data_IF_039921930689
#
_entry.id   IF_039921930689
#
_cell.length_a   1.000
_cell.length_b   1.000
_cell.length_c   1.000
_cell.angle_alpha   90.00
_cell.angle_beta   90.00
_cell.angle_gamma   90.00
#
_symmetry.space_group_name_H-M   'P 1'
#
loop_
_entity.id
_entity.type
_entity.pdbx_description
1 polymer ?
#
# COMPACT_ATOMS: atom_id res chain seq x y z
N UNK A 1 -30.19 -7.39 -5.08
CA UNK A 1 -29.15 -7.99 -5.41
C UNK A 1 -28.05 -6.87 -6.45
N UNK A 2 -27.63 -5.83 -6.30
CA UNK A 2 -26.80 -5.03 -6.67
C UNK A 2 -25.75 -4.23 -5.61
N UNK A 3 -26.99 -4.02 -4.50
CA UNK A 3 -26.17 -3.91 -2.87
C UNK A 3 -25.06 -4.59 -2.76
N UNK A 4 -25.54 -6.08 -2.72
CA UNK A 4 -24.75 -7.26 -2.77
C UNK A 4 -23.17 -7.56 -3.33
N UNK A 5 -23.21 -6.57 -5.02
CA UNK A 5 -21.93 -6.40 -5.75
C UNK A 5 -21.14 -5.50 -4.89
N UNK A 6 -22.01 -4.75 -4.54
CA UNK A 6 -21.13 -3.18 -3.93
C UNK A 6 -20.48 -3.57 -2.21
N UNK A 7 -21.13 -4.60 -1.86
CA UNK A 7 -20.41 -5.47 -0.17
C UNK A 7 -19.62 -5.37 -0.64
N UNK A 8 -19.81 -6.58 -1.69
CA UNK A 8 -18.69 -7.99 -2.16
C UNK A 8 -17.07 -6.93 -2.53
N UNK A 9 -17.40 -5.68 -3.19
CA UNK A 9 -16.16 -5.19 -3.83
C UNK A 9 -15.42 -4.66 -2.27
N UNK A 10 -16.15 -3.68 -1.66
CA UNK A 10 -16.03 -3.34 -0.31
C UNK A 10 -15.03 -3.98 0.53
N UNK A 11 -15.88 -5.41 0.59
CA UNK A 11 -15.24 -6.53 1.44
C UNK A 11 -13.96 -6.56 0.83
N UNK A 12 -13.68 -7.15 -0.60
CA UNK A 12 -12.40 -7.58 -1.25
C UNK A 12 -11.59 -6.40 -0.83
N UNK A 13 -11.97 -5.30 -1.30
CA UNK A 13 -10.93 -4.18 -0.80
C UNK A 13 -10.46 -4.26 0.22
N UNK A 14 -11.03 -4.31 1.86
CA UNK A 14 -11.02 -4.01 2.93
C UNK A 14 -9.81 -5.51 3.52
N UNK A 15 -10.00 -6.79 2.92
CA UNK A 15 -9.39 -7.44 2.85
C UNK A 15 -8.38 -7.53 2.21
N UNK A 16 -7.95 -6.76 1.20
CA UNK A 16 -6.48 -6.56 0.54
C UNK A 16 -5.62 -5.21 1.27
N UNK A 17 -6.50 -4.13 1.68
CA UNK A 17 -6.16 -3.63 2.82
C UNK A 17 -5.25 -4.26 3.92
N UNK A 18 -6.20 -4.87 4.60
CA UNK A 18 -5.47 -5.90 5.49
C UNK A 18 -4.12 -6.57 5.29
N UNK A 19 -4.77 -7.50 3.90
CA UNK A 19 -3.11 -7.99 3.67
C UNK A 19 -1.98 -6.76 3.51
N UNK A 20 -2.18 -5.94 3.16
CA UNK A 20 -1.21 -4.66 2.24
C UNK A 20 -0.41 -4.48 3.97
N UNK A 21 -0.94 -4.15 4.70
CA UNK A 21 -0.34 -3.55 6.02
C UNK A 21 0.33 -4.66 6.75
N UNK A 22 0.03 -6.10 6.82
CA UNK A 22 0.58 -7.12 6.80
C UNK A 22 2.27 -7.36 6.68
N UNK A 23 1.61 -7.16 4.61
CA UNK A 23 3.02 -7.20 4.23
C UNK A 23 3.97 -6.08 4.59
N UNK A 24 3.71 -4.69 4.64
CA UNK A 24 4.28 -3.91 5.09
C UNK A 24 5.08 -3.80 6.29
N UNK A 25 4.38 -4.27 7.46
CA UNK A 25 4.84 -4.57 8.35
C UNK A 25 6.01 -5.60 8.66
N UNK A 26 5.69 -6.80 8.09
CA UNK A 26 7.09 -7.46 7.47
C UNK A 26 7.97 -7.20 6.54
N UNK A 27 8.00 -6.53 5.78
CA UNK A 27 9.35 -5.69 5.09
C UNK A 27 9.71 -4.92 5.83
N UNK A 28 8.81 -4.06 6.43
CA UNK A 28 9.63 -3.22 7.56
C UNK A 28 10.57 -4.32 8.71
N UNK A 29 10.19 -5.03 9.02
CA UNK A 29 11.46 -5.87 9.83
C UNK A 29 12.38 -6.38 9.29
N UNK A 30 12.49 -6.67 7.87
CA UNK A 30 13.11 -7.43 6.93
C UNK A 30 14.02 -6.29 7.03
N UNK A 31 13.94 -5.11 6.21
CA UNK A 31 14.77 -4.17 6.22
C UNK A 31 15.36 -3.58 6.82
N UNK A 32 15.40 -3.35 8.31
CA UNK A 32 15.43 -3.04 9.41
C UNK A 32 16.42 -3.67 9.65
N UNK A 33 16.94 -5.41 9.54
CA UNK A 33 17.55 -6.63 9.92
C UNK A 33 18.60 -5.99 8.71
N UNK A 34 18.05 -6.30 7.76
CA UNK A 34 19.02 -5.66 6.43
C UNK A 34 19.92 -4.44 6.59
N UNK A 35 19.29 -3.95 6.64
CA UNK A 35 20.11 -2.15 7.34
C UNK A 35 21.18 -2.59 8.13
N UNK A 36 20.59 -3.15 9.16
CA UNK A 36 21.54 -3.41 10.45
C UNK A 36 22.70 -4.62 10.41
N UNK A 37 22.52 -5.50 9.61
CA UNK A 37 23.44 -6.47 9.22
C UNK A 37 24.23 -6.11 8.32
N UNK A 38 24.23 -4.78 7.31
CA UNK A 38 25.14 -4.86 6.09
C UNK A 38 25.96 -3.38 6.26
N UNK A 39 27.36 -3.72 6.03
CA UNK A 39 27.87 -2.97 6.38
C UNK A 39 28.21 -1.86 4.57
N UNK A 40 27.21 -0.90 4.64
CA UNK A 40 27.33 -0.27 3.37
C UNK A 40 28.30 0.63 3.08
N UNK A 41 29.33 0.18 2.38
CA UNK A 41 30.46 0.81 2.43
C UNK A 41 30.63 1.68 1.14
N UNK A 42 29.83 1.61 -0.22
CA UNK A 42 29.78 2.47 -1.53
C UNK A 42 29.12 3.32 -1.47
N UNK A 43 29.19 4.36 -1.91
CA UNK A 43 28.77 5.99 -2.04
C UNK A 43 27.70 5.86 -2.62
N UNK A 44 27.66 5.06 -4.43
CA UNK A 44 26.53 4.83 -4.59
C UNK A 44 25.75 4.23 -4.18
N UNK A 45 25.06 3.88 -3.22
CA UNK A 45 24.08 3.01 -2.40
C UNK A 45 23.78 4.21 -0.89
N UNK A 46 24.34 5.20 -1.10
CA UNK A 46 24.14 5.79 0.11
C UNK A 46 23.15 7.15 -0.21
N UNK A 47 22.77 7.20 -1.30
CA UNK A 47 21.44 8.36 -1.21
C UNK A 47 19.85 7.76 -1.28
N UNK A 48 19.88 6.44 -2.09
CA UNK A 48 18.22 6.29 -2.25
C UNK A 48 18.66 5.41 -0.70
N UNK A 49 19.57 4.47 -0.11
CA UNK A 49 19.45 4.40 1.32
C UNK A 49 18.86 5.31 2.50
N UNK A 50 20.07 5.96 2.19
CA UNK A 50 19.38 7.23 3.06
C UNK A 50 18.03 7.49 2.85
N UNK A 51 17.19 7.78 1.67
CA UNK A 51 15.95 7.93 1.87
C UNK A 51 14.95 6.66 2.58
N UNK A 52 15.23 5.67 2.20
CA UNK A 52 14.68 4.58 2.42
C UNK A 52 15.01 4.52 3.59
N UNK A 53 16.17 4.98 4.84
CA UNK A 53 15.96 5.04 5.95
C UNK A 53 14.93 5.76 6.77
N UNK A 54 14.91 7.10 5.93
CA UNK A 54 14.47 7.86 6.40
C UNK A 54 13.17 7.87 6.17
N UNK A 55 12.48 7.26 5.71
CA UNK A 55 10.81 7.14 4.98
C UNK A 55 10.83 5.93 5.91
N UNK A 56 11.23 4.56 6.53
CA UNK A 56 11.36 3.81 7.43
C UNK A 56 10.74 4.23 8.93
N UNK A 57 11.39 5.27 9.26
CA UNK A 57 11.25 6.08 10.61
C UNK A 57 10.17 7.25 10.13
N UNK A 58 10.02 7.51 9.37
CA UNK A 58 8.64 8.25 8.74
C UNK A 58 7.55 7.79 9.07
N UNK A 59 7.11 6.21 8.54
CA UNK A 59 6.35 5.03 8.83
C UNK A 59 5.85 4.90 9.87
N UNK A 60 7.28 4.77 11.00
CA UNK A 60 6.68 4.20 12.48
C UNK A 60 6.59 5.41 13.12
N UNK A 61 6.48 6.60 12.85
CA UNK A 61 5.84 7.98 13.52
C UNK A 61 4.39 8.49 13.22
N UNK A 62 4.41 8.29 11.97
CA UNK A 62 2.93 8.33 11.37
C UNK A 62 2.05 7.85 11.24
N UNK A 63 1.05 8.49 12.36
CA UNK A 63 -0.40 7.78 12.92
C UNK A 63 -1.79 7.55 12.40
N UNK A 64 -1.84 8.79 10.97
CA UNK A 64 -2.65 8.20 10.15
C UNK A 64 -1.98 7.50 9.14
N UNK A 65 -3.25 6.57 9.02
CA UNK A 65 -2.89 4.87 8.29
C UNK A 65 -2.73 5.08 6.60
N UNK A 66 -3.55 6.07 6.14
CA UNK A 66 -3.48 6.42 4.37
C UNK A 66 -1.76 7.25 4.02
N UNK A 67 -1.48 7.97 4.90
CA UNK A 67 -0.05 8.81 5.20
C UNK A 67 0.90 7.39 5.03
N UNK A 68 0.95 6.47 6.05
CA UNK A 68 1.69 5.40 6.74
C UNK A 68 1.95 4.71 5.10
N UNK A 69 0.33 4.22 4.47
CA UNK A 69 0.36 3.04 3.23
C UNK A 69 1.27 4.10 2.09
N UNK A 70 1.37 5.41 2.10
CA UNK A 70 1.85 6.17 0.88
C UNK A 70 3.19 6.33 1.03
N UNK A 71 3.58 6.37 2.36
CA UNK A 71 4.88 6.19 2.93
C UNK A 71 5.40 4.73 2.53
N UNK A 72 5.12 4.06 3.04
CA UNK A 72 5.27 2.33 2.67
C UNK A 72 5.65 2.32 1.00
N UNK A 73 4.32 2.45 0.17
CA UNK A 73 4.92 2.91 -0.80
C UNK A 73 5.33 3.05 -1.89
N UNK A 74 6.08 4.15 -1.67
CA UNK A 74 7.03 5.21 -1.66
C UNK A 74 8.74 4.44 -1.58
N UNK A 75 8.51 3.74 -0.26
CA UNK A 75 9.61 3.01 0.09
C UNK A 75 9.76 1.26 -1.08
N UNK A 76 8.39 0.70 -1.38
CA UNK A 76 8.50 -0.07 -2.32
C UNK A 76 8.78 0.22 -3.51
N UNK A 77 8.94 1.76 -4.01
CA UNK A 77 9.03 1.90 -5.17
C UNK A 77 10.46 2.22 -5.18
N UNK A 78 10.97 2.82 -4.22
CA UNK A 78 12.32 3.01 -4.19
C UNK A 78 13.52 1.75 -4.05
N UNK A 79 12.69 0.47 -3.44
CA UNK A 79 13.66 -1.03 -3.56
C UNK A 79 13.53 -1.42 -5.00
N UNK A 80 12.53 -0.88 -5.46
CA UNK A 80 13.09 -1.86 -6.99
C UNK A 80 14.41 -1.46 -7.52
N UNK A 81 15.53 -0.87 -7.60
CA UNK A 81 16.57 -0.35 -7.90
C UNK A 81 17.45 -0.98 -7.24
N UNK A 82 17.57 -1.71 -5.92
CA UNK A 82 18.18 -2.17 -5.12
C UNK A 82 18.61 -4.14 -4.81
N UNK A 83 19.32 -4.35 -4.98
CA UNK A 83 19.84 -5.67 -4.41
C UNK A 83 19.51 -5.94 -2.80
N UNK A 84 18.50 -6.40 -2.94
CA UNK A 84 17.79 -6.85 -1.23
C UNK A 84 17.72 -8.49 -1.33
N UNK A 85 17.75 -8.85 -0.36
CA UNK A 85 17.43 -10.30 -0.18
C UNK A 85 16.42 -10.50 -0.82
N UNK A 86 16.31 -11.98 -1.22
CA UNK A 86 15.41 -12.75 -2.05
C UNK A 86 13.57 -12.54 -1.46
N UNK A 87 13.64 -12.56 0.29
CA UNK A 87 12.88 -12.58 0.53
C UNK A 87 11.68 -10.93 0.47
N UNK A 88 12.59 -9.59 0.42
CA UNK A 88 12.14 -8.42 0.88
C UNK A 88 11.91 -7.85 -0.96
N UNK A 89 12.42 -8.75 -1.77
CA UNK A 89 12.11 -8.82 -2.97
C UNK A 89 10.59 -9.27 -3.61
N UNK A 90 10.13 -10.70 -2.82
CA UNK A 90 8.98 -11.20 -3.10
C UNK A 90 8.05 -10.98 -2.50
N UNK A 91 8.55 -10.02 -1.05
CA UNK A 91 6.90 -9.37 -0.93
C UNK A 91 7.15 -7.92 -1.56
N UNK A 92 7.78 -7.74 -2.01
CA UNK A 92 7.74 -6.15 -3.04
C UNK A 92 6.56 -5.95 -3.91
N UNK A 93 7.16 -7.40 -4.58
CA UNK A 93 6.07 -7.99 -5.80
C UNK A 93 4.65 -7.84 -5.37
N UNK A 94 4.39 -8.70 -4.23
CA UNK A 94 3.52 -9.10 -3.61
C UNK A 94 2.77 -7.38 -3.19
N UNK A 95 3.78 -6.54 -2.40
CA UNK A 95 2.31 -5.61 -2.19
C UNK A 95 2.36 -4.54 -3.45
N UNK A 96 3.10 -4.74 -4.55
CA UNK A 96 2.57 -4.22 -5.89
C UNK A 96 1.61 -4.47 -6.26
N UNK A 97 1.40 -5.69 -6.54
CA UNK A 97 0.05 -6.72 -6.89
C UNK A 97 -1.05 -6.51 -5.93
N UNK A 98 -0.90 -6.51 -4.59
CA UNK A 98 -2.03 -6.23 -4.28
C UNK A 98 -2.29 -4.64 -4.07
N UNK A 99 -1.53 -3.76 -4.29
CA UNK A 99 -2.17 -1.82 -4.48
C UNK A 99 -2.51 -2.33 -5.86
N UNK A 100 -2.31 -2.67 -6.44
CA UNK A 100 -2.99 -2.29 -8.19
C UNK A 100 -4.27 -3.37 -8.00
N UNK A 101 -4.68 -4.48 -7.82
CA UNK A 101 -6.02 -5.28 -6.98
C UNK A 101 -6.89 -4.34 -6.59
N UNK A 102 -6.44 -3.36 -5.67
CA UNK A 102 -7.17 -2.28 -4.87
C UNK A 102 -7.50 -1.20 -5.75
N UNK A 103 -6.50 -0.79 -6.07
CA UNK A 103 -6.55 0.18 -6.56
C UNK A 103 -7.75 0.14 -8.24
N UNK A 104 -7.72 -1.31 -8.99
CA UNK A 104 -8.80 -1.35 -9.43
C UNK A 104 -10.02 -1.75 -9.05
N UNK A 105 -10.61 -1.79 -7.96
CA UNK A 105 -11.59 -2.06 -7.28
C UNK A 105 -12.08 -1.02 -7.03
N UNK A 106 -11.04 0.05 -6.32
CA UNK A 106 -11.81 1.30 -6.30
C UNK A 106 -11.88 1.88 -7.21
N UNK A 107 -11.49 2.30 -8.92
CA UNK A 107 -11.83 2.37 -9.80
C UNK A 107 -13.15 2.01 -9.99
N UNK A 108 -13.29 0.60 -9.84
CA UNK A 108 -14.45 -0.02 -10.09
C UNK A 108 -15.74 0.80 -9.58
N UNK A 109 -15.71 0.84 -8.26
CA UNK A 109 -16.95 1.03 -7.37
C UNK A 109 -16.89 2.49 -7.47
N UNK A 110 -15.77 3.81 -7.80
CA UNK A 110 -15.84 4.84 -8.00
C UNK A 110 -16.89 5.10 -9.71
N UNK A 111 -16.44 4.22 -10.57
CA UNK A 111 -17.55 4.14 -11.58
C UNK A 111 -18.71 4.02 -11.34
N UNK A 112 -19.50 2.92 -10.22
CA UNK A 112 -21.15 3.25 -10.40
C UNK A 112 -21.49 4.07 -9.34
N UNK A 113 -20.70 4.74 -8.57
CA UNK A 113 -20.93 5.60 -8.08
C UNK A 113 -21.14 7.21 -8.84
N UNK A 114 -20.73 7.26 -9.78
CA UNK A 114 -20.75 8.50 -10.81
C UNK A 114 -22.60 8.18 -11.23
N UNK A 115 -22.73 7.16 -11.18
CA UNK A 115 -24.39 7.23 -11.67
C UNK A 115 -25.40 7.99 -10.31
N UNK A 116 -26.42 8.59 -11.24
CA UNK A 116 -26.90 9.80 -10.28
C UNK A 116 -27.82 9.00 -9.11
N UNK A 117 -28.68 7.68 -9.75
CA UNK A 117 -29.25 6.70 -8.67
C UNK A 117 -28.88 5.95 -7.40
N UNK A 118 -27.41 5.55 -8.06
CA UNK A 118 -26.37 5.09 -7.36
C UNK A 118 -25.45 5.93 -6.46
N UNK A 119 -25.31 7.16 -6.79
CA UNK A 119 -24.73 7.85 -5.53
C UNK A 119 -25.95 8.38 -4.38
N UNK A 120 -27.48 8.37 -5.07
CA UNK A 120 -28.31 8.78 -3.73
C UNK A 120 -28.43 7.60 -2.95
N UNK A 121 -28.64 6.45 -3.51
CA UNK A 121 -28.37 4.87 -2.47
C UNK A 121 -27.17 4.91 -1.61
N UNK A 122 -25.91 5.43 -2.00
CA UNK A 122 -24.69 5.35 -1.21
C UNK A 122 -24.88 6.48 0.00
N UNK A 123 -25.28 7.65 -0.14
CA UNK A 123 -26.06 8.36 0.59
C UNK A 123 -26.78 7.86 1.67
N UNK A 124 -27.65 6.99 1.46
CA UNK A 124 -28.47 6.32 2.23
C UNK A 124 -28.53 5.23 3.25
N UNK A 125 -27.14 4.34 2.68
CA UNK A 125 -26.40 3.22 2.99
C UNK A 125 -25.23 3.72 3.81
N UNK A 126 -24.85 5.11 3.73
CA UNK A 126 -23.51 5.19 4.54
C UNK A 126 -22.50 4.54 3.77
N UNK A 127 -22.71 4.51 2.47
CA UNK A 127 -21.16 3.55 1.83
C UNK A 127 -20.14 4.32 1.23
N UNK A 128 -19.19 4.64 1.77
CA UNK A 128 -18.08 5.74 1.98
C UNK A 128 -17.43 4.82 0.82
N UNK A 129 -16.88 5.73 -0.02
CA UNK A 129 -16.13 5.66 -1.21
C UNK A 129 -14.64 4.95 -1.04
N UNK A 130 -13.98 4.04 -1.98
CA UNK A 130 -12.74 3.45 -2.01
C UNK A 130 -11.89 4.90 -2.27
N UNK A 131 -10.50 5.23 -1.43
CA UNK A 131 -9.64 5.99 -2.13
C UNK A 131 -8.75 5.18 -2.62
N UNK A 132 -8.32 5.45 -4.01
CA UNK A 132 -6.71 4.74 -4.38
C UNK A 132 -5.98 4.90 -3.50
N UNK A 133 -4.88 4.26 -3.45
CA UNK A 133 -3.60 4.60 -3.29
C UNK A 133 -2.86 5.08 -4.24
N UNK A 134 -2.46 6.72 -3.67
CA UNK A 134 -1.66 7.26 -4.56
C UNK A 134 -0.16 6.43 -4.78
N UNK A 135 0.35 6.36 -6.49
CA UNK A 135 1.71 5.97 -6.60
C UNK A 135 2.26 7.00 -6.82
#
# INVERSE_FOLDING_TARGET
>A
MWLYKIHAIMHSAQELFGKLIRLYDKRHELLEKFINNKDFTSSAFSGNLSYIISKLSSSKQTKDIYEKLKIEHEISEAIKDFEFDRDIVVINEEVHKIVEEYNFLAEKLNSLSKKILVKSLFKVFKINLLNKIEV
#
